data_IF_745728427167
#
_entry.id   IF_745728427167
#
_cell.length_a   1.000
_cell.length_b   1.000
_cell.length_c   1.000
_cell.angle_alpha   90.00
_cell.angle_beta   90.00
_cell.angle_gamma   90.00
#
_symmetry.space_group_name_H-M   'P 1'
#
loop_
_entity.id
_entity.type
_entity.pdbx_description
1 polymer ?
#
# COMPACT_ATOMS: atom_id res chain seq x y z
N UNK A 1 -6.46 8.63 -0.09
CA UNK A 1 -6.87 7.13 -0.77
C UNK A 1 -8.27 7.00 -0.91
N UNK A 2 -8.63 6.42 -1.64
CA UNK A 2 -9.89 5.76 -2.51
C UNK A 2 -10.52 4.70 -1.72
N UNK A 3 -11.58 4.26 -1.29
CA UNK A 3 -11.73 2.91 -0.53
C UNK A 3 -13.13 2.14 -1.83
N UNK A 4 -13.30 1.15 -2.02
CA UNK A 4 -13.94 0.73 -2.87
C UNK A 4 -14.41 -0.51 -1.62
N UNK A 5 -15.95 -1.04 -1.62
CA UNK A 5 -15.95 -2.41 -1.75
C UNK A 5 -17.51 -2.77 -2.34
N UNK A 6 -17.67 -3.53 -3.28
CA UNK A 6 -18.33 -3.98 -4.59
C UNK A 6 -18.97 -5.20 -3.40
N UNK A 7 -19.95 -5.58 -3.36
CA UNK A 7 -20.64 -7.05 -2.75
C UNK A 7 -21.90 -7.09 -3.59
N UNK A 8 -22.65 -8.97 -3.47
CA UNK A 8 -23.50 -9.56 -4.52
C UNK A 8 -24.50 -8.91 -3.30
N UNK A 9 -25.70 -8.63 -4.61
CA UNK A 9 -27.06 -8.58 -3.28
C UNK A 9 -27.17 -10.07 -3.00
N UNK A 10 -28.05 -10.30 -2.25
CA UNK A 10 -28.79 -11.54 -2.01
C UNK A 10 -29.78 -11.05 -1.95
N UNK A 11 -30.98 -12.17 -2.54
CA UNK A 11 -32.32 -12.06 -2.81
C UNK A 11 -33.17 -11.77 -1.57
N UNK A 12 -34.14 -10.68 -2.21
CA UNK A 12 -34.69 -10.26 -0.30
C UNK A 12 -35.94 -11.62 -0.11
N UNK A 13 -35.06 -12.34 0.39
CA UNK A 13 -35.61 -13.26 1.67
C UNK A 13 -36.22 -12.41 2.84
N UNK A 14 -37.52 -11.54 2.83
CA UNK A 14 -38.37 -11.06 3.91
C UNK A 14 -37.94 -9.63 4.53
N UNK A 15 -38.87 -9.18 4.37
CA UNK A 15 -38.81 -7.65 4.91
C UNK A 15 -38.99 -8.15 6.79
N UNK A 16 -38.01 -7.70 7.31
CA UNK A 16 -38.10 -7.49 8.48
C UNK A 16 -38.72 -5.73 8.93
N UNK A 17 -40.10 -6.02 8.93
CA UNK A 17 -40.61 -4.88 9.75
C UNK A 17 -40.43 -4.97 11.03
N UNK A 18 -39.68 -3.49 11.76
CA UNK A 18 -39.13 -3.21 12.93
C UNK A 18 -40.54 -2.73 13.28
N UNK A 19 -41.02 -3.68 14.31
CA UNK A 19 -42.10 -3.06 15.61
C UNK A 19 -41.09 -2.83 16.39
N UNK A 20 -41.45 -1.69 17.14
CA UNK A 20 -41.00 -1.56 18.26
C UNK A 20 -41.30 -1.84 19.31
N UNK A 21 -41.67 -3.12 20.10
CA UNK A 21 -42.24 -3.38 21.03
C UNK A 21 -41.34 -2.82 22.19
N UNK A 22 -41.42 -1.65 23.24
CA UNK A 22 -41.12 -1.40 24.17
C UNK A 22 -41.20 -2.61 25.42
N UNK A 23 -40.37 -3.31 25.69
CA UNK A 23 -40.45 -3.93 27.09
C UNK A 23 -39.59 -3.04 27.98
N UNK A 24 -40.41 -2.65 28.75
CA UNK A 24 -39.26 -2.24 30.03
C UNK A 24 -39.00 -3.42 31.18
N UNK A 25 -37.77 -3.91 31.18
CA UNK A 25 -37.45 -4.90 32.01
C UNK A 25 -36.87 -4.42 33.11
N UNK A 26 -37.31 -4.36 34.20
CA UNK A 26 -36.56 -3.93 35.31
C UNK A 26 -35.23 -4.84 36.06
N UNK A 27 -34.14 -3.92 36.11
CA UNK A 27 -32.84 -4.52 36.40
C UNK A 27 -32.78 -4.50 37.73
N UNK A 28 -32.52 -5.92 38.21
CA UNK A 28 -32.32 -6.27 39.26
C UNK A 28 -30.47 -6.33 39.54
N UNK A 29 -30.62 -5.26 41.32
CA UNK A 29 -29.23 -5.11 41.49
C UNK A 29 -28.43 -6.26 41.60
N UNK A 30 -28.72 -7.15 41.70
CA UNK A 30 -27.44 -8.28 41.53
C UNK A 30 -26.67 -8.10 40.16
N UNK A 31 -27.18 -7.71 39.21
CA UNK A 31 -26.60 -8.80 37.93
C UNK A 31 -25.78 -7.20 37.57
N UNK A 32 -26.15 -5.55 38.40
CA UNK A 32 -24.93 -4.58 38.18
C UNK A 32 -23.75 -5.10 39.15
N UNK A 33 -23.67 -5.68 40.16
CA UNK A 33 -22.86 -6.07 41.18
C UNK A 33 -21.77 -7.09 40.11
N UNK A 34 -22.85 -8.34 39.70
CA UNK A 34 -21.06 -8.79 39.36
C UNK A 34 -20.54 -8.36 37.71
N UNK A 35 -21.23 -7.85 37.25
CA UNK A 35 -20.43 -7.10 35.48
C UNK A 35 -19.61 -5.91 36.51
N UNK A 36 -19.68 -5.42 37.74
CA UNK A 36 -18.70 -4.16 38.51
C UNK A 36 -17.39 -5.43 39.10
N UNK A 37 -17.91 -6.40 39.54
CA UNK A 37 -16.95 -7.12 40.18
C UNK A 37 -15.95 -7.62 39.02
N UNK A 38 -16.39 -8.56 37.90
CA UNK A 38 -15.72 -8.71 36.86
C UNK A 38 -14.89 -7.78 36.17
N UNK A 39 -15.49 -6.67 36.25
CA UNK A 39 -14.80 -5.60 35.18
C UNK A 39 -13.34 -4.84 36.31
N UNK A 40 -13.50 -5.28 37.68
CA UNK A 40 -12.66 -4.62 38.31
C UNK A 40 -11.86 -5.76 38.42
N UNK A 41 -11.91 -7.14 38.44
CA UNK A 41 -11.00 -8.04 38.77
C UNK A 41 -9.63 -8.12 37.21
N UNK A 42 -10.82 -7.73 35.97
CA UNK A 42 -9.80 -7.80 34.78
C UNK A 42 -9.16 -6.81 34.69
N UNK A 43 -9.33 -5.56 35.59
CA UNK A 43 -8.73 -4.35 35.52
C UNK A 43 -7.35 -4.47 36.25
N UNK A 44 -7.27 -5.19 37.58
CA UNK A 44 -6.64 -5.20 38.55
C UNK A 44 -5.34 -6.35 37.95
N UNK A 45 -5.90 -7.23 37.16
CA UNK A 45 -5.31 -8.31 36.72
C UNK A 45 -4.46 -7.72 35.76
N UNK A 46 -4.82 -7.11 34.72
CA UNK A 46 -4.43 -6.65 33.52
C UNK A 46 -2.94 -5.63 34.23
N UNK A 47 -3.22 -4.78 34.74
CA UNK A 47 -2.51 -3.82 35.55
C UNK A 47 -1.27 -5.02 36.23
N UNK A 48 -1.42 -5.85 37.34
CA UNK A 48 -0.45 -6.36 37.39
C UNK A 48 0.60 -7.17 36.60
N UNK A 49 -0.72 -7.62 35.61
CA UNK A 49 0.59 -8.78 34.40
C UNK A 49 0.94 -7.60 33.75
N UNK A 50 1.03 -6.36 33.32
CA UNK A 50 1.26 -5.45 32.48
C UNK A 50 2.38 -4.97 33.28
N UNK A 51 2.54 -4.95 34.61
CA UNK A 51 3.81 -4.35 35.49
C UNK A 51 4.92 -5.66 35.59
N UNK A 52 4.27 -6.89 35.33
CA UNK A 52 5.29 -7.96 35.72
C UNK A 52 5.98 -8.05 34.39
N UNK A 53 5.37 -7.64 33.23
CA UNK A 53 5.86 -7.75 31.84
C UNK A 53 6.97 -6.98 31.47
N UNK A 54 6.50 -6.06 32.12
CA UNK A 54 7.57 -4.49 31.99
C UNK A 54 8.66 -4.55 32.51
N UNK A 55 8.60 -5.13 34.44
CA UNK A 55 9.61 -5.53 35.08
C UNK A 55 10.45 -6.71 34.39
N UNK A 56 10.36 -7.59 33.59
CA UNK A 56 11.24 -8.46 33.46
C UNK A 56 11.61 -8.26 32.06
N UNK A 57 11.00 -7.10 30.90
CA UNK A 57 11.93 -6.89 29.72
C UNK A 57 13.05 -5.44 30.51
N UNK A 58 12.26 -4.63 31.57
CA UNK A 58 13.47 -3.54 31.98
C UNK A 58 14.36 -3.61 32.84
N UNK A 59 14.74 -5.30 33.18
CA UNK A 59 15.52 -5.41 34.61
C UNK A 59 16.97 -4.54 34.46
N UNK A 60 16.94 -3.84 34.80
CA UNK A 60 18.55 -2.89 34.81
C UNK A 60 19.74 -3.17 34.38
N UNK A 61 20.52 -2.89 33.78
CA UNK A 61 21.95 -2.93 33.24
C UNK A 61 22.48 -1.92 34.69
N UNK A 62 23.25 -3.02 35.33
CA UNK A 62 23.82 -2.43 36.34
C UNK A 62 24.86 -1.35 36.06
N UNK A 63 24.30 -0.22 36.73
CA UNK A 63 25.98 0.65 36.79
C UNK A 63 26.19 1.17 37.82
N UNK A 64 27.83 0.67 38.13
CA UNK A 64 28.16 1.75 39.53
C UNK A 64 29.20 2.87 39.53
N UNK A 65 28.94 3.52 40.03
CA UNK A 65 29.46 5.17 40.13
C UNK A 65 30.57 4.99 41.34
N UNK A 66 31.93 5.39 40.81
CA UNK A 66 33.61 5.48 41.45
C UNK A 66 33.24 5.74 42.49
N UNK A 67 35.13 5.53 43.52
CA UNK A 67 35.67 6.63 43.15
C UNK A 67 37.79 6.40 43.51
N UNK A 68 38.68 7.13 43.45
CA UNK A 68 39.22 7.86 42.64
C UNK A 68 41.08 7.30 42.74
N UNK A 69 41.93 8.18 42.34
CA UNK A 69 43.11 8.10 42.32
C UNK A 69 43.91 7.11 41.37
N UNK A 70 44.72 7.52 40.64
CA UNK A 70 45.93 7.75 40.55
C UNK A 70 46.93 8.05 39.19
N UNK A 71 47.54 9.65 39.04
CA UNK A 71 48.32 9.84 37.97
C UNK A 71 49.19 9.02 37.58
N UNK A 72 49.52 9.04 36.45
CA UNK A 72 51.03 8.75 35.64
C UNK A 72 50.97 9.28 34.06
N UNK A 73 51.80 10.03 33.84
CA UNK A 73 52.36 10.54 32.38
C UNK A 73 52.93 9.42 31.94
N UNK A 74 52.98 9.57 30.56
CA UNK A 74 54.23 9.27 29.79
C UNK A 74 53.64 9.59 28.50
N UNK A 75 54.55 10.40 27.59
CA UNK A 75 54.44 10.89 26.32
C UNK A 75 55.11 9.62 25.09
N UNK A 76 54.89 8.68 23.94
CA UNK A 76 55.48 8.45 22.75
C UNK A 76 54.55 8.96 21.41
N UNK A 77 54.94 9.46 20.42
CA UNK A 77 55.18 10.11 19.30
C UNK A 77 55.99 8.93 18.45
N UNK A 78 55.46 8.85 16.81
CA UNK A 78 56.24 8.14 16.06
C UNK A 78 55.36 6.94 15.60
N UNK A 79 55.02 6.43 14.12
CA UNK A 79 55.38 6.76 12.74
C UNK A 79 55.31 6.02 11.82
N UNK A 80 54.89 6.36 10.78
CA UNK A 80 54.79 5.82 9.35
C UNK A 80 55.72 4.14 9.33
N UNK A 81 54.86 3.61 8.32
CA UNK A 81 54.86 2.88 6.96
C UNK A 81 54.45 1.65 6.83
N UNK A 82 53.79 1.81 5.70
CA UNK A 82 54.00 0.98 4.67
C UNK A 82 54.14 -0.89 4.69
N UNK A 83 53.71 -1.37 4.52
CA UNK A 83 53.85 -2.75 3.43
C UNK A 83 52.57 -4.33 2.75
N UNK A 84 52.57 -4.27 1.56
CA UNK A 84 51.77 -5.50 0.82
C UNK A 84 52.71 -7.17 1.36
N UNK A 85 51.64 -7.73 1.57
CA UNK A 85 52.01 -9.11 0.87
C UNK A 85 50.71 -10.22 0.45
N UNK A 86 50.61 -10.65 -0.27
CA UNK A 86 49.49 -11.67 -0.64
C UNK A 86 49.67 -13.15 0.35
N UNK A 87 47.93 -13.75 0.54
CA UNK A 87 48.62 -14.75 0.31
C UNK A 87 46.93 -15.74 0.64
N UNK A 88 46.42 -16.19 0.04
CA UNK A 88 45.26 -17.22 -0.26
C UNK A 88 44.94 -17.77 1.04
N UNK A 89 44.02 -18.98 1.43
CA UNK A 89 42.93 -19.54 1.95
C UNK A 89 41.57 -20.00 0.82
N UNK A 90 41.88 -21.06 0.62
CA UNK A 90 40.43 -21.82 -0.04
C UNK A 90 39.76 -23.04 0.63
N UNK A 91 38.80 -22.34 1.23
CA UNK A 91 38.11 -23.43 1.96
C UNK A 91 36.85 -23.88 1.15
N UNK A 92 36.73 -25.00 0.66
CA UNK A 92 35.91 -25.74 -0.30
C UNK A 92 34.50 -25.80 1.15
N UNK A 93 33.34 -25.94 0.19
CA UNK A 93 32.10 -26.83 1.10
C UNK A 93 31.04 -26.73 -0.13
N UNK A 94 31.33 -28.17 -0.51
CA UNK A 94 30.11 -28.83 -1.74
C UNK A 94 29.32 -28.98 -0.59
N UNK A 95 27.89 -28.88 -1.52
CA UNK A 95 26.87 -30.03 -1.23
C UNK A 95 25.22 -29.20 -0.49
N UNK A 96 24.51 -28.52 -1.36
CA UNK A 96 23.06 -28.25 -1.25
C UNK A 96 22.62 -28.47 -2.80
N UNK A 97 22.13 -29.19 -4.09
CA UNK A 97 21.47 -28.96 -4.88
C UNK A 97 20.01 -28.26 -4.16
N UNK A 98 19.98 -27.03 -4.58
CA UNK A 98 18.88 -26.57 -4.11
C UNK A 98 18.41 -25.50 -5.85
N UNK A 99 17.36 -25.81 -6.63
CA UNK A 99 16.82 -25.49 -7.63
C UNK A 99 16.83 -23.53 -8.27
N UNK A 100 18.66 -23.77 -8.71
CA UNK A 100 18.79 -22.29 -8.22
C UNK A 100 18.76 -21.52 -9.50
N UNK A 101 18.62 -22.36 -10.71
CA UNK A 101 18.04 -21.19 -11.98
C UNK A 101 17.45 -20.54 -12.15
N UNK A 102 15.79 -20.58 -11.17
CA UNK A 102 15.00 -19.93 -11.42
C UNK A 102 14.88 -18.71 -11.02
N UNK A 103 15.64 -18.67 -9.33
CA UNK A 103 16.10 -17.64 -8.22
C UNK A 103 17.02 -16.54 -8.91
N UNK A 104 18.11 -17.29 -9.38
CA UNK A 104 18.82 -16.24 -10.22
C UNK A 104 18.51 -15.80 -11.46
N UNK A 105 17.63 -16.27 -11.94
CA UNK A 105 16.83 -15.65 -13.58
C UNK A 105 16.08 -14.72 -13.05
N UNK A 106 15.05 -14.61 -12.05
CA UNK A 106 14.30 -13.73 -11.55
C UNK A 106 15.30 -12.11 -11.13
N UNK A 107 16.79 -12.40 -10.03
CA UNK A 107 17.45 -11.53 -9.92
C UNK A 107 17.75 -10.08 -10.60
N UNK A 108 18.34 -11.65 -11.66
CA UNK A 108 19.18 -10.68 -12.92
C UNK A 108 18.10 -9.79 -13.84
N UNK A 109 17.16 -10.46 -14.14
CA UNK A 109 16.13 -9.57 -14.79
C UNK A 109 15.21 -8.83 -14.67
N UNK A 110 14.75 -8.54 -12.98
CA UNK A 110 15.03 -7.48 -12.50
C UNK A 110 15.59 -6.27 -12.46
N UNK A 111 17.04 -6.74 -12.04
CA UNK A 111 18.18 -5.44 -12.29
C UNK A 111 18.56 -5.33 -13.53
N UNK A 112 18.45 -5.50 -14.47
CA UNK A 112 18.12 -5.12 -15.89
C UNK A 112 17.58 -4.31 -16.33
N UNK A 113 16.36 -4.58 -15.85
CA UNK A 113 15.24 -3.84 -15.92
C UNK A 113 15.07 -2.17 -15.82
N UNK A 114 15.98 -2.04 -14.07
CA UNK A 114 15.78 -0.90 -13.44
C UNK A 114 17.00 -0.08 -14.12
N UNK A 115 18.27 -0.79 -14.71
CA UNK A 115 19.59 -0.23 -15.02
C UNK A 115 19.21 1.15 -15.94
N UNK A 116 18.13 1.49 -16.90
CA UNK A 116 18.18 2.43 -17.23
C UNK A 116 16.87 3.61 -16.47
N UNK A 117 16.47 3.08 -15.41
CA UNK A 117 15.45 3.60 -15.11
C UNK A 117 16.06 5.37 -14.93
N UNK A 118 15.31 6.48 -15.06
CA UNK A 118 15.49 7.39 -14.81
C UNK A 118 15.34 8.52 -13.37
N UNK A 119 15.26 7.35 -12.46
CA UNK A 119 14.67 8.11 -10.69
C UNK A 119 15.24 6.39 -10.13
N UNK A 120 16.32 6.90 -9.15
CA UNK A 120 17.47 6.26 -8.81
C UNK A 120 16.38 6.42 -7.11
N UNK A 121 15.70 6.39 -6.81
CA UNK A 121 15.03 6.52 -5.65
C UNK A 121 13.23 5.97 -5.12
N UNK A 122 13.05 5.24 -4.21
CA UNK A 122 11.77 4.72 -4.01
C UNK A 122 10.91 5.54 -3.30
N UNK A 123 11.86 6.89 -2.72
CA UNK A 123 10.61 7.99 -2.75
C UNK A 123 10.24 8.43 -3.89
N UNK A 124 9.37 9.19 -4.51
CA UNK A 124 8.89 9.77 -5.77
C UNK A 124 9.45 11.10 -5.58
N UNK A 125 9.75 11.97 -6.80
CA UNK A 125 10.16 13.28 -7.46
C UNK A 125 9.24 14.50 -6.55
N UNK A 126 9.80 15.55 -6.18
CA UNK A 126 8.99 16.49 -5.45
C UNK A 126 8.89 17.20 -6.17
N UNK A 127 8.87 17.56 -7.05
CA UNK A 127 8.77 18.66 -8.38
C UNK A 127 7.86 18.70 -9.20
N UNK A 128 6.53 17.64 -8.89
CA UNK A 128 5.10 17.31 -9.28
C UNK A 128 4.47 17.25 -7.83
N UNK A 129 3.01 17.49 -8.26
CA UNK A 129 1.94 16.99 -7.32
C UNK A 129 0.63 16.88 -8.03
N UNK A 130 -0.39 15.51 -7.56
CA UNK A 130 -1.25 15.52 -8.31
C UNK A 130 -2.13 16.52 -7.60
N UNK A 131 -3.33 16.79 -8.47
CA UNK A 131 -4.40 17.66 -8.19
C UNK A 131 -5.67 16.65 -8.20
N UNK A 132 -5.70 16.28 -9.22
CA UNK A 132 -7.29 15.14 -9.47
C UNK A 132 -6.73 14.00 -9.73
N UNK A 133 -7.59 12.60 -9.60
CA UNK A 133 -7.82 11.14 -10.31
C UNK A 133 -8.90 11.46 -10.63
N UNK A 134 -9.63 10.81 -11.60
CA UNK A 134 -10.87 10.11 -12.73
C UNK A 134 -10.39 9.00 -12.69
N UNK A 135 -11.06 7.93 -11.92
CA UNK A 135 -10.30 6.89 -11.42
C UNK A 135 -12.10 5.86 -11.83
N UNK A 136 -11.94 5.26 -13.28
CA UNK A 136 -12.83 3.93 -13.37
C UNK A 136 -12.03 2.42 -13.32
N UNK A 137 -12.96 2.08 -12.76
CA UNK A 137 -12.44 0.20 -13.00
C UNK A 137 -13.64 -0.57 -12.84
N UNK A 138 -13.40 -1.49 -13.10
CA UNK A 138 -14.61 -2.88 -13.62
C UNK A 138 -13.83 -3.78 -12.80
N UNK A 139 -13.47 -4.32 -11.59
CA UNK A 139 -13.40 -5.50 -11.03
C UNK A 139 -14.37 -6.47 -11.24
N UNK A 140 -14.03 -7.63 -12.13
CA UNK A 140 -14.52 -9.21 -11.91
C UNK A 140 -14.23 -9.94 -11.12
N UNK A 141 -15.45 -10.34 -10.41
CA UNK A 141 -15.08 -11.47 -9.54
C UNK A 141 -14.96 -12.58 -9.81
N UNK A 142 -15.52 -13.18 -10.58
CA UNK A 142 -15.29 -14.24 -11.17
C UNK A 142 -13.95 -14.73 -11.42
N UNK A 143 -13.53 -13.84 -12.66
CA UNK A 143 -11.95 -14.17 -13.03
C UNK A 143 -10.85 -13.83 -12.57
N UNK A 144 -11.40 -12.91 -11.60
CA UNK A 144 -10.45 -12.48 -10.75
C UNK A 144 -9.50 -11.14 -11.62
N UNK A 145 -10.03 -10.63 -12.59
CA UNK A 145 -9.42 -9.56 -13.08
C UNK A 145 -9.73 -8.00 -12.57
N UNK A 146 -8.87 -7.16 -13.15
CA UNK A 146 -9.22 -5.77 -12.81
C UNK A 146 -8.52 -5.07 -14.46
N UNK A 147 -10.29 -4.52 -14.87
CA UNK A 147 -9.49 -3.70 -15.90
C UNK A 147 -9.81 -2.02 -15.45
N UNK A 148 -9.52 -1.34 -16.07
CA UNK A 148 -9.09 0.41 -15.50
C UNK A 148 -8.42 1.50 -15.88
N UNK A 149 -9.09 2.52 -15.78
CA UNK A 149 -8.33 3.64 -16.30
C UNK A 149 -8.37 4.83 -15.63
N UNK A 150 -7.51 5.48 -15.65
CA UNK A 150 -6.84 6.70 -14.74
C UNK A 150 -6.86 7.93 -15.57
N UNK A 151 -7.10 8.87 -15.23
CA UNK A 151 -6.80 10.25 -15.64
C UNK A 151 -5.97 10.78 -14.42
N UNK A 152 -5.08 11.50 -14.48
CA UNK A 152 -4.48 12.30 -13.19
C UNK A 152 -4.05 13.70 -13.69
N UNK A 153 -5.04 14.59 -12.65
CA UNK A 153 -4.22 15.66 -13.27
C UNK A 153 -3.09 16.20 -12.22
N UNK A 154 -1.88 17.10 -12.90
CA UNK A 154 -0.69 16.76 -12.35
C UNK A 154 -0.40 18.35 -12.77
N UNK A 155 0.07 19.31 -11.43
CA UNK A 155 0.86 20.42 -11.26
C UNK A 155 2.64 19.95 -11.21
N UNK A 156 3.11 20.81 -12.06
CA UNK A 156 4.29 21.17 -11.95
C UNK A 156 5.11 22.26 -10.90
N UNK A 157 5.92 22.17 -10.26
CA UNK A 157 6.09 22.68 -8.81
C UNK A 157 7.67 23.42 -9.77
N UNK A 158 8.61 22.82 -9.39
CA UNK A 158 10.05 23.01 -10.47
C UNK A 158 10.03 22.69 -12.14
N UNK A 159 10.65 23.40 -12.73
CA UNK A 159 11.26 22.82 -13.89
C UNK A 159 11.08 21.21 -13.93
N UNK A 160 10.85 20.44 -15.12
CA UNK A 160 10.85 19.23 -14.83
C UNK A 160 10.59 18.26 -16.26
N UNK A 161 10.97 17.12 -16.67
CA UNK A 161 11.08 16.45 -17.68
C UNK A 161 10.37 15.28 -17.22
N UNK A 162 10.01 14.65 -15.59
CA UNK A 162 9.97 13.85 -15.53
C UNK A 162 8.45 13.50 -14.12
N UNK A 163 7.92 12.52 -14.72
CA UNK A 163 6.50 11.91 -13.62
C UNK A 163 7.06 10.23 -13.34
N UNK A 164 6.99 10.16 -12.22
CA UNK A 164 7.01 8.93 -11.45
C UNK A 164 6.15 8.46 -10.90
N UNK A 165 4.93 7.68 -11.51
CA UNK A 165 4.41 6.71 -10.56
C UNK A 165 4.40 5.28 -9.63
N UNK A 166 4.17 5.29 -8.99
CA UNK A 166 4.11 3.84 -8.60
C UNK A 166 2.76 2.84 -9.01
N UNK A 167 3.52 1.82 -8.84
CA UNK A 167 2.93 0.42 -9.37
C UNK A 167 3.21 -0.51 -9.36
N UNK A 168 2.35 -1.85 -8.76
CA UNK A 168 2.28 -3.42 -8.33
C UNK A 168 2.11 -4.19 -9.19
N UNK A 169 2.20 -5.16 -10.12
CA UNK A 169 1.33 -5.98 -10.53
C UNK A 169 0.47 -5.65 -11.63
N UNK A 170 0.48 -4.02 -12.09
CA UNK A 170 -0.18 -3.79 -13.17
C UNK A 170 0.55 -3.69 -14.84
N UNK A 171 -0.43 -4.33 -15.48
CA UNK A 171 0.24 -4.01 -16.80
C UNK A 171 -0.21 -2.92 -17.66
N UNK A 172 0.53 -1.98 -17.72
CA UNK A 172 -0.22 -0.60 -18.66
C UNK A 172 -0.50 -1.11 -20.39
N UNK A 173 -1.98 -1.14 -20.50
CA UNK A 173 -2.02 -0.97 -21.97
C UNK A 173 -1.43 -0.05 -22.96
N UNK A 174 -2.12 1.21 -22.06
CA UNK A 174 -1.93 2.81 -23.04
C UNK A 174 -1.49 3.75 -22.03
N UNK A 175 -1.61 4.66 -22.90
CA UNK A 175 -1.14 5.76 -22.02
C UNK A 175 -1.65 7.25 -23.06
N UNK A 176 -1.69 8.26 -22.36
CA UNK A 176 -2.18 9.48 -23.26
C UNK A 176 -1.90 10.72 -22.27
N UNK A 177 -1.21 11.76 -22.79
CA UNK A 177 -0.74 12.92 -22.26
C UNK A 177 -0.89 14.36 -23.00
N UNK A 178 -1.26 15.32 -22.36
CA UNK A 178 -1.34 16.99 -22.69
C UNK A 178 -0.95 17.47 -21.16
N UNK A 179 -0.39 18.17 -22.08
CA UNK A 179 0.15 19.87 -21.17
C UNK A 179 -0.61 20.76 -21.61
N UNK A 180 -0.86 21.63 -20.65
CA UNK A 180 -1.72 22.91 -20.68
C UNK A 180 -2.78 23.06 -21.75
N UNK A 181 -3.50 21.39 -21.98
CA UNK A 181 -4.57 20.41 -23.12
C UNK A 181 -4.03 20.72 -24.30
N UNK A 182 -2.47 20.86 -24.52
CA UNK A 182 -1.65 20.52 -25.80
C UNK A 182 -1.46 19.14 -25.65
N UNK A 183 -2.01 17.92 -26.57
CA UNK A 183 -0.59 17.11 -26.81
C UNK A 183 0.43 16.86 -26.72
N UNK A 184 1.20 15.75 -25.86
CA UNK A 184 2.24 15.93 -26.04
C UNK A 184 2.98 13.95 -25.66
N UNK A 185 4.03 14.11 -25.81
CA UNK A 185 4.58 12.72 -26.21
C UNK A 185 5.75 12.54 -25.00
N UNK A 186 5.87 11.11 -24.42
CA UNK A 186 6.74 10.95 -23.74
C UNK A 186 7.19 9.52 -23.61
N UNK A 187 8.12 9.31 -23.13
CA UNK A 187 9.11 7.67 -23.31
C UNK A 187 8.77 6.99 -22.02
N UNK A 188 8.31 5.87 -21.88
CA UNK A 188 8.10 4.94 -21.16
C UNK A 188 8.84 4.36 -20.00
N UNK A 189 9.64 4.33 -19.41
CA UNK A 189 10.16 3.71 -18.29
C UNK A 189 9.63 2.78 -17.21
N UNK A 190 10.43 1.70 -16.59
CA UNK A 190 9.51 0.94 -15.86
C UNK A 190 10.71 0.41 -14.71
N UNK A 191 10.57 0.01 -13.58
CA UNK A 191 11.31 -0.28 -12.59
C UNK A 191 10.84 -1.18 -12.10
N UNK A 192 10.53 -2.35 -12.31
CA UNK A 192 9.59 -3.60 -11.04
C UNK A 192 10.51 -3.61 -9.74
N UNK A 193 11.78 -3.66 -9.41
CA UNK A 193 12.68 -3.29 -8.22
C UNK A 193 11.74 -2.34 -7.06
N UNK A 194 11.95 -1.17 -8.07
CA UNK A 194 11.25 0.07 -7.30
C UNK A 194 9.54 -0.05 -7.29
N UNK A 195 9.08 -0.68 -8.08
CA UNK A 195 7.59 -0.56 -8.38
C UNK A 195 7.29 0.55 -8.82
N UNK A 196 7.59 1.40 -9.52
CA UNK A 196 7.76 2.30 -10.45
C UNK A 196 7.34 2.57 -11.65
N UNK A 197 6.74 3.40 -12.38
CA UNK A 197 6.56 3.88 -13.94
C UNK A 197 7.24 5.34 -13.81
N UNK A 198 8.05 5.50 -14.59
CA UNK A 198 9.10 6.91 -15.49
C UNK A 198 8.43 6.95 -16.58
N UNK A 199 7.49 8.39 -16.69
CA UNK A 199 7.52 8.95 -18.38
C UNK A 199 8.27 10.32 -18.03
N UNK A 200 9.00 10.39 -19.28
CA UNK A 200 10.25 11.24 -19.79
C UNK A 200 9.61 12.09 -20.80
N UNK A 201 8.88 13.42 -20.70
CA UNK A 201 8.39 14.04 -21.64
C UNK A 201 9.91 14.88 -22.40
N UNK A 202 9.58 14.80 -23.93
CA UNK A 202 10.55 15.21 -24.68
C UNK A 202 10.41 16.80 -24.50
N UNK A 203 10.05 17.38 -24.02
CA UNK A 203 9.43 19.30 -23.83
C UNK A 203 9.81 19.40 -22.13
N UNK A 204 11.13 20.25 -21.68
CA UNK A 204 10.51 21.06 -20.30
C UNK A 204 9.44 21.36 -19.85
N UNK A 205 8.71 20.89 -19.01
CA UNK A 205 7.40 21.42 -18.13
C UNK A 205 8.14 22.01 -16.99
N UNK A 206 7.37 23.32 -17.16
CA UNK A 206 7.90 24.93 -16.45
C UNK A 206 6.53 24.95 -15.21
N UNK A 207 7.55 25.12 -13.75
CA UNK A 207 6.16 25.28 -13.10
C UNK A 207 4.77 26.31 -13.09
N UNK A 208 3.83 25.83 -12.89
CA UNK A 208 2.35 25.98 -13.03
C UNK A 208 1.89 25.23 -13.95
N UNK A 209 2.45 25.17 -14.67
CA UNK A 209 1.84 23.80 -15.64
C UNK A 209 1.18 22.51 -15.10
N UNK A 210 -0.12 21.96 -16.30
CA UNK A 210 -1.12 21.18 -15.81
C UNK A 210 -0.34 20.16 -16.72
N UNK A 211 -0.10 19.09 -16.62
CA UNK A 211 -0.33 18.07 -16.77
C UNK A 211 -1.72 16.88 -16.73
N UNK A 212 -1.85 16.52 -17.61
CA UNK A 212 -2.88 15.86 -17.82
C UNK A 212 -2.93 14.37 -17.97
N UNK A 213 -2.59 13.22 -17.35
CA UNK A 213 -2.00 11.94 -17.43
C UNK A 213 -3.15 11.12 -17.55
N UNK A 214 -3.40 9.90 -19.09
CA UNK A 214 -4.54 9.56 -18.67
C UNK A 214 -3.52 8.28 -19.37
N UNK A 215 -3.91 6.93 -18.38
CA UNK A 215 -3.39 5.64 -18.63
C UNK A 215 -4.53 4.52 -18.15
N UNK A 216 -4.60 3.33 -19.06
CA UNK A 216 -5.42 2.58 -19.44
C UNK A 216 -4.16 1.32 -18.62
N UNK A 217 -5.06 0.50 -17.98
CA UNK A 217 -4.34 -0.69 -17.44
C UNK A 217 -5.30 -1.91 -16.94
N UNK A 218 -4.71 -3.27 -17.37
CA UNK A 218 -4.95 -4.23 -16.59
C UNK A 218 -4.13 -4.84 -15.61
N UNK A 219 -5.12 -5.36 -14.49
CA UNK A 219 -4.65 -5.78 -12.92
C UNK A 219 -5.57 -7.08 -12.52
N UNK A 220 -4.76 -7.46 -11.32
CA UNK A 220 -5.40 -8.85 -11.31
C UNK A 220 -6.11 -8.56 -9.58
N UNK A 221 -6.97 -9.15 -9.60
CA UNK A 221 -7.83 -9.39 -7.84
C UNK A 221 -7.31 -10.38 -7.12
N UNK A 222 -5.82 -9.71 -6.44
CA UNK A 222 -5.13 -10.70 -5.50
C UNK A 222 -6.25 -11.21 -4.35
N UNK A 223 -5.59 -12.74 -4.04
CA UNK A 223 -6.46 -13.30 -2.62
C UNK A 223 -5.49 -12.38 -1.45
N UNK A 224 -4.63 -11.63 -1.57
CA UNK A 224 -3.99 -11.34 -0.41
C UNK A 224 -4.78 -9.72 0.20
N UNK A 225 -4.84 -9.65 1.80
CA UNK A 225 -5.77 -9.17 2.18
C UNK A 225 -5.12 -7.38 2.13
N UNK A 226 -4.88 -7.09 1.14
CA UNK A 226 -4.37 -5.86 0.61
C UNK A 226 -4.30 -5.52 -1.05
N UNK A 227 -4.17 -4.34 -1.25
CA UNK A 227 -4.59 -4.00 -2.65
C UNK A 227 -6.12 -3.89 -3.01
N UNK A 228 -6.45 -4.22 -3.83
CA UNK A 228 -7.70 -4.87 -4.27
C UNK A 228 -7.63 -6.35 -4.17
N UNK A 229 -8.87 -6.95 -3.13
CA UNK A 229 -8.98 -7.96 -2.89
C UNK A 229 -9.99 -8.81 -2.64
N UNK A 230 -10.45 -10.28 -2.89
CA UNK A 230 -11.57 -10.55 -2.88
C UNK A 230 -12.07 -11.10 -1.02
N UNK A 231 -12.87 -10.86 -0.42
CA UNK A 231 -13.11 -11.52 1.04
C UNK A 231 -14.58 -12.33 1.05
N UNK A 232 -14.26 -13.87 1.25
CA UNK A 232 -15.68 -14.23 1.13
C UNK A 232 -16.06 -14.69 2.58
N UNK A 233 -17.80 -14.46 2.42
CA UNK A 233 -18.71 -14.29 3.51
C UNK A 233 -19.22 -15.34 3.43
N UNK A 234 -19.48 -16.22 4.57
CA UNK A 234 -20.81 -17.29 4.73
C UNK A 234 -21.16 -16.77 5.61
N UNK A 235 -22.73 -17.35 4.98
CA UNK A 235 -23.78 -16.92 6.16
C UNK A 235 -24.19 -18.00 7.26
N UNK A 236 -25.40 -17.84 8.16
CA UNK A 236 -25.53 -18.68 8.77
C UNK A 236 -26.04 -20.14 8.29
N UNK A 237 -26.58 -20.10 6.96
CA UNK A 237 -27.14 -21.37 6.46
C UNK A 237 -26.12 -21.74 5.40
N UNK A 238 -24.63 -21.27 5.72
CA UNK A 238 -23.43 -21.59 5.30
C UNK A 238 -23.52 -21.42 3.43
N UNK A 239 -24.13 -20.49 3.30
CA UNK A 239 -23.68 -19.53 1.80
C UNK A 239 -23.29 -19.00 1.50
N UNK A 240 -22.11 -19.22 0.64
CA UNK A 240 -20.55 -18.52 0.43
C UNK A 240 -21.31 -17.12 -0.18
N UNK A 241 -20.79 -16.43 -0.10
CA UNK A 241 -20.69 -14.99 -1.07
C UNK A 241 -19.37 -14.17 -1.18
N UNK A 242 -19.07 -13.68 -2.32
CA UNK A 242 -17.82 -13.06 -2.53
C UNK A 242 -17.75 -11.33 -2.47
N UNK A 243 -16.76 -10.85 -1.97
CA UNK A 243 -16.76 -9.24 -2.22
C UNK A 243 -15.33 -8.88 -2.57
N UNK A 244 -15.65 -7.58 -3.37
CA UNK A 244 -14.17 -7.14 -3.59
C UNK A 244 -14.30 -5.86 -2.58
N UNK A 245 -12.92 -5.83 -1.82
CA UNK A 245 -12.81 -4.58 -1.05
C UNK A 245 -10.99 -4.55 -1.49
N UNK A 246 -11.06 -3.30 -0.99
CA UNK A 246 -9.71 -2.30 -0.78
C UNK A 246 -9.19 -2.27 0.29
N UNK A 247 -7.95 -2.52 0.68
CA UNK A 247 -6.87 -2.41 1.75
C UNK A 247 -5.86 -1.71 1.18
N UNK A 248 -5.64 -0.28 1.44
CA UNK A 248 -4.22 0.30 0.95
C UNK A 248 -3.23 0.55 1.60
N UNK A 249 -3.72 0.88 2.62
CA UNK A 249 -2.56 1.08 4.04
C UNK A 249 -1.55 -0.13 4.21
N UNK A 250 -0.55 0.07 4.16
CA UNK A 250 0.32 1.77 4.16
C UNK A 250 0.73 2.30 2.59
N UNK A 251 0.49 1.14 1.55
CA UNK A 251 1.51 1.84 0.16
C UNK A 251 0.93 0.35 -0.94
N UNK A 252 -0.63 0.13 -1.23
CA UNK A 252 -1.01 -0.69 -1.84
C UNK A 252 -2.14 -0.01 -2.48
N UNK A 253 -2.07 1.07 -2.64
CA UNK A 253 -3.31 1.70 -3.52
C UNK A 253 -1.97 1.30 -5.14
N UNK A 254 -1.33 1.78 -4.85
CA UNK A 254 -0.65 1.16 -6.43
C UNK A 254 -0.83 -0.30 -7.07
N UNK A 255 -1.47 -1.42 -6.31
CA UNK A 255 -1.69 -2.64 -6.53
C UNK A 255 -2.87 -2.46 -7.42
N UNK A 256 -3.92 -1.63 -7.42
CA UNK A 256 -5.06 -1.15 -7.80
C UNK A 256 -5.26 -0.64 -9.23
N UNK A 257 -4.12 1.05 -8.72
CA UNK A 257 -4.03 1.43 -10.13
C UNK A 257 -3.11 2.31 -9.94
N UNK A 258 -2.15 2.61 -10.79
CA UNK A 258 -1.04 3.63 -11.20
C UNK A 258 -1.39 5.06 -10.10
N UNK A 259 -0.17 5.40 -8.81
CA UNK A 259 -1.02 6.66 -8.78
C UNK A 259 0.69 7.18 -7.54
N UNK A 260 0.33 7.95 -7.19
CA UNK A 260 1.19 8.93 -6.38
C UNK A 260 1.06 8.21 -5.11
N UNK A 261 1.53 6.80 -4.59
CA UNK A 261 1.37 6.36 -3.61
C UNK A 261 2.14 6.49 -1.89
N UNK A 262 2.10 7.84 -1.76
CA UNK A 262 2.38 8.02 -0.75
C UNK A 262 1.67 9.36 0.22
N UNK A 263 1.91 9.47 1.18
CA UNK A 263 0.37 10.36 2.53
C UNK A 263 0.88 11.88 1.89
N UNK A 264 1.59 12.54 1.61
CA UNK A 264 2.06 13.37 1.12
C UNK A 264 1.55 13.92 -0.08
N UNK A 265 1.18 13.59 -0.82
CA UNK A 265 0.30 13.41 -2.16
C UNK A 265 -1.21 13.19 -2.00
N UNK A 266 -1.27 14.67 -1.78
CA UNK A 266 -2.75 14.66 -1.13
C UNK A 266 -3.53 15.39 -2.79
N UNK A 267 -4.88 14.59 -3.32
CA UNK A 267 -5.87 14.68 -4.53
C UNK A 267 -6.86 14.63 -4.05
N UNK A 268 -7.71 14.93 -4.83
CA UNK A 268 -9.13 14.76 -5.13
C UNK A 268 -9.56 13.43 -6.00
N UNK A 269 -10.85 12.88 -5.64
CA UNK A 269 -10.92 11.10 -6.31
C UNK A 269 -12.78 11.64 -7.14
N UNK A 270 -12.34 11.27 -7.89
CA UNK A 270 -13.59 10.85 -8.85
C UNK A 270 -14.13 10.01 -9.63
N UNK A 271 -14.63 9.00 -8.90
CA UNK A 271 -14.38 6.96 -8.82
C UNK A 271 -15.41 6.76 -9.71
N UNK A 272 -15.22 5.93 -11.00
CA UNK A 272 -16.40 5.35 -11.53
C UNK A 272 -16.30 3.87 -11.34
N UNK A 273 -17.29 3.07 -10.86
CA UNK A 273 -16.88 1.69 -10.47
C UNK A 273 -18.01 1.00 -11.85
N UNK A 274 -17.58 0.03 -12.47
CA UNK A 274 -18.63 -0.85 -13.44
C UNK A 274 -18.80 -2.14 -13.05
N UNK A 275 -19.98 -2.58 -12.61
CA UNK A 275 -20.57 -4.00 -12.18
C UNK A 275 -21.78 -4.42 -12.63
N UNK A 276 -21.89 -5.47 -12.51
CA UNK A 276 -23.34 -6.19 -12.95
C UNK A 276 -23.75 -6.02 -12.00
N UNK A 277 -25.21 -6.37 -12.58
CA UNK A 277 -26.69 -4.94 -11.96
C UNK A 277 -26.62 -5.50 -10.32
N UNK A 278 -26.22 -6.92 -10.15
CA UNK A 278 -26.79 -7.72 -8.78
C UNK A 278 -25.72 -7.50 -8.16
N UNK A 279 -24.92 -6.77 -8.16
CA UNK A 279 -23.51 -6.07 -6.74
C UNK A 279 -24.44 -4.66 -6.46
N UNK A 280 -23.74 -4.49 -5.49
CA UNK A 280 -23.55 -3.14 -4.65
C UNK A 280 -22.40 -2.43 -4.40
N UNK A 281 -21.96 -1.30 -4.73
CA UNK A 281 -20.39 -0.57 -4.75
C UNK A 281 -20.88 0.71 -3.20
N UNK A 282 -19.89 0.34 -2.68
CA UNK A 282 -19.70 1.52 -1.66
C UNK A 282 -18.04 2.22 -1.42
N UNK A 283 -18.29 3.61 -1.21
CA UNK A 283 -16.98 4.18 -1.30
C UNK A 283 -16.83 5.36 -0.22
N UNK A 284 -15.95 6.31 -0.42
CA UNK A 284 -16.01 7.18 0.57
C UNK A 284 -16.75 8.28 0.38
N UNK A 285 -17.39 8.42 -0.79
CA UNK A 285 -18.63 9.43 -1.22
C UNK A 285 -19.55 8.61 -1.53
N UNK A 286 -21.01 9.37 -1.23
CA UNK A 286 -22.44 8.98 -1.87
C UNK A 286 -22.08 8.93 -3.32
N UNK A 287 -22.49 7.70 -3.56
CA UNK A 287 -23.04 7.48 -4.96
C UNK A 287 -24.16 8.58 -5.94
N UNK A 288 -23.37 9.60 -6.72
CA UNK A 288 -24.18 10.61 -7.28
C UNK A 288 -25.17 9.82 -8.29
N UNK A 289 -24.99 9.11 -9.02
CA UNK A 289 -25.16 8.82 -10.69
C UNK A 289 -25.15 7.05 -10.39
N UNK A 290 -25.93 6.26 -11.08
CA UNK A 290 -25.93 4.27 -11.20
C UNK A 290 -26.53 4.75 -12.63
N UNK A 291 -25.93 4.42 -13.82
CA UNK A 291 -26.60 4.10 -15.27
C UNK A 291 -26.28 2.82 -15.81
N UNK A 292 -26.23 2.10 -16.88
CA UNK A 292 -26.43 0.72 -17.08
C UNK A 292 -25.28 1.93 -18.40
N UNK A 293 -24.07 0.61 -18.53
CA UNK A 293 -22.53 0.90 -18.77
C UNK A 293 -22.52 -0.11 -19.98
N UNK A 294 -22.84 0.46 -21.15
CA UNK A 294 -22.37 -0.14 -22.64
C UNK A 294 -21.35 -0.38 -22.97
N UNK A 295 -20.69 -1.87 -23.03
CA UNK A 295 -19.53 -1.76 -23.99
C UNK A 295 -19.23 -1.50 -25.21
N UNK A 296 -18.45 -0.39 -25.70
CA UNK A 296 -18.52 -0.11 -27.05
C UNK A 296 -18.45 -1.09 -28.25
#
# INVERSE_FOLDING_TARGET
MCTVVMRRLTSPSQSATWSSSRTSAGRSSAGVCVTVMTATFMLLFGVILGAVIHAMIFCERGSPLSPPQATLTTTATFGISSTHSNSSELSDYSGANLDTSTEIMYDITDYENCKDFPWNSVRLPRDVIPLSYNLTIHPNITTKTLDGSVTIDIKILNTTRLIVLNTNNIVMTTFSLSVNSKRSEAELYTCSMLSQWAFVIETDLHADDIVELGIEFNGKVLPDLHGLYISTHTDAYGKRTQSAVTQFEPSYARKMFPCFDEPNFKATFQLSVIREAHHVVRSNSIMKISKEHIDG
#
